data_IF_554915488210
#
_entry.id   IF_554915488210
#
_cell.length_a   1.000
_cell.length_b   1.000
_cell.length_c   1.000
_cell.angle_alpha   90.00
_cell.angle_beta   90.00
_cell.angle_gamma   90.00
#
_symmetry.space_group_name_H-M   'P 1'
#
loop_
_entity.id
_entity.type
_entity.pdbx_description
1 polymer ?
#
# COMPACT_ATOMS: atom_id res chain seq x y z
N UNK A 1 -3.30 -12.68 24.97
CA UNK A 1 -4.50 -13.95 24.39
C UNK A 1 -3.76 -14.10 22.55
N UNK A 2 -3.58 -15.28 22.54
CA UNK A 2 -3.46 -15.78 21.09
C UNK A 2 -4.41 -15.46 20.21
N UNK A 3 -3.72 -14.60 19.31
CA UNK A 3 -4.36 -14.74 18.13
C UNK A 3 -4.66 -16.02 17.22
N UNK A 4 -5.76 -16.50 17.97
CA UNK A 4 -5.89 -17.48 16.46
C UNK A 4 -5.75 -17.31 15.32
N UNK A 5 -4.89 -18.51 14.99
CA UNK A 5 -5.07 -17.93 13.20
C UNK A 5 -5.82 -18.24 12.49
N UNK A 6 -7.23 -17.22 12.72
CA UNK A 6 -8.19 -17.01 11.98
C UNK A 6 -8.10 -17.02 10.09
N UNK A 7 -8.27 -18.03 10.07
CA UNK A 7 -8.44 -18.00 7.94
C UNK A 7 -7.11 -17.18 7.34
N UNK A 8 -6.17 -17.12 7.55
CA UNK A 8 -5.05 -16.57 7.03
C UNK A 8 -5.06 -16.38 5.69
N UNK A 9 -5.67 -15.65 4.72
CA UNK A 9 -6.05 -15.64 3.49
C UNK A 9 -5.46 -14.85 3.05
N UNK A 10 -4.11 -14.73 2.02
CA UNK A 10 -3.54 -14.39 0.89
C UNK A 10 -4.14 -13.98 -0.29
N UNK A 11 -4.60 -12.77 -0.96
CA UNK A 11 -5.26 -12.93 -1.99
C UNK A 11 -4.71 -12.10 -2.79
N UNK A 12 -4.69 -12.29 -3.81
CA UNK A 12 -4.43 -10.65 -5.05
C UNK A 12 -5.60 -9.58 -5.76
N UNK A 13 -5.86 -8.88 -5.39
CA UNK A 13 -7.03 -7.87 -5.36
C UNK A 13 -6.41 -7.07 -6.42
N UNK A 14 -7.74 -6.24 -7.35
CA UNK A 14 -6.86 -5.41 -8.35
C UNK A 14 -6.30 -4.00 -8.35
N UNK A 15 -6.76 -3.71 -6.70
CA UNK A 15 -6.02 -2.44 -6.45
C UNK A 15 -4.75 -2.29 -5.59
N UNK A 16 -3.94 -3.88 -6.25
CA UNK A 16 -2.85 -3.58 -6.28
C UNK A 16 -1.97 -3.66 -7.24
N UNK A 17 -2.90 -3.71 -8.82
CA UNK A 17 -2.14 -3.58 -10.02
C UNK A 17 -1.24 -2.09 -10.25
N UNK A 18 0.04 -2.15 -10.67
CA UNK A 18 0.41 -1.01 -11.28
C UNK A 18 0.68 -0.65 -12.97
N UNK A 19 -0.58 -1.62 -12.97
CA UNK A 19 -0.26 -1.29 -15.08
C UNK A 19 0.43 -1.78 -15.65
N UNK A 20 1.45 -2.30 -15.08
CA UNK A 20 2.23 -2.88 -15.82
C UNK A 20 2.16 -4.25 -16.25
N UNK A 21 1.22 -4.75 -17.00
CA UNK A 21 1.47 -6.16 -16.82
C UNK A 21 2.16 -7.44 -17.22
N UNK A 22 3.47 -6.99 -17.00
CA UNK A 22 4.31 -7.85 -16.74
C UNK A 22 5.04 -8.26 -15.19
N UNK A 23 4.21 -6.57 -14.81
CA UNK A 23 5.37 -6.82 -12.76
C UNK A 23 3.92 -7.71 -12.68
N UNK A 24 2.74 -6.91 -13.19
CA UNK A 24 1.62 -7.75 -12.12
C UNK A 24 1.75 -9.17 -12.22
N UNK A 25 2.01 -9.27 -13.28
CA UNK A 25 1.70 -11.51 -13.73
C UNK A 25 3.00 -12.04 -12.65
N UNK A 26 4.09 -10.57 -12.36
CA UNK A 26 4.84 -11.22 -11.54
C UNK A 26 4.11 -11.19 -9.95
N UNK A 27 3.75 -10.01 -9.54
CA UNK A 27 3.41 -10.34 -8.32
C UNK A 27 2.26 -11.38 -7.95
N UNK A 28 1.37 -11.26 -8.94
CA UNK A 28 0.40 -12.75 -8.96
C UNK A 28 0.74 -13.95 -8.72
N UNK A 29 1.82 -14.51 -9.86
CA UNK A 29 2.65 -15.19 -9.03
C UNK A 29 3.41 -15.13 -8.15
N UNK A 30 3.97 -14.22 -7.31
CA UNK A 30 4.30 -14.15 -5.31
C UNK A 30 3.22 -14.94 -4.96
N UNK A 31 2.10 -14.08 -5.20
CA UNK A 31 0.80 -14.40 -4.23
C UNK A 31 0.44 -15.97 -4.66
N UNK A 32 0.72 -16.50 -5.45
CA UNK A 32 0.29 -17.90 -6.00
C UNK A 32 1.55 -18.54 -5.21
N UNK A 33 2.54 -18.55 -5.15
CA UNK A 33 3.34 -18.85 -4.06
C UNK A 33 3.26 -19.09 -3.23
N UNK A 34 2.93 -17.63 -2.26
CA UNK A 34 2.93 -17.88 -0.96
C UNK A 34 1.93 -18.39 -0.33
N UNK A 35 0.59 -18.20 -1.14
CA UNK A 35 -0.83 -19.23 -1.14
C UNK A 35 -0.30 -20.46 -0.96
N UNK A 36 0.19 -21.33 -2.03
CA UNK A 36 0.69 -22.59 -1.93
C UNK A 36 1.69 -22.59 -0.33
N UNK A 37 2.38 -22.20 -0.45
CA UNK A 37 2.80 -22.20 0.93
C UNK A 37 2.29 -22.36 2.12
N UNK A 38 1.50 -21.55 2.26
CA UNK A 38 0.73 -21.12 3.54
C UNK A 38 -1.00 -22.42 3.18
N UNK A 39 -1.43 -22.84 2.37
CA UNK A 39 -2.38 -24.10 2.09
C UNK A 39 -1.34 -25.50 2.95
N UNK A 40 0.27 -25.41 2.25
CA UNK A 40 0.90 -26.88 2.77
C UNK A 40 0.88 -27.46 4.27
N UNK A 41 1.32 -25.62 5.03
CA UNK A 41 1.47 -25.47 5.98
C UNK A 41 0.12 -25.78 7.20
N UNK A 42 -1.24 -26.10 6.32
CA UNK A 42 -2.15 -26.19 7.39
C UNK A 42 -2.73 -27.38 7.17
N UNK A 43 -1.62 -28.46 6.39
CA UNK A 43 -1.78 -29.97 6.59
C UNK A 43 -1.01 -30.45 7.58
N UNK A 44 -1.73 -31.91 7.66
CA UNK A 44 -0.98 -32.97 8.86
C UNK A 44 0.72 -32.30 8.76
N UNK A 45 1.49 -32.49 10.09
CA UNK A 45 2.68 -32.64 10.29
C UNK A 45 3.17 -33.98 9.86
N UNK A 46 3.83 -34.45 8.71
CA UNK A 46 4.35 -35.68 8.18
C UNK A 46 5.82 -34.94 7.41
N UNK A 47 6.87 -35.86 7.45
CA UNK A 47 7.73 -35.18 7.00
C UNK A 47 8.06 -34.86 5.41
N UNK A 48 6.53 -35.28 4.75
CA UNK A 48 6.95 -34.63 3.74
C UNK A 48 6.27 -33.55 3.30
N UNK A 49 5.28 -32.99 3.95
CA UNK A 49 4.37 -31.67 3.97
C UNK A 49 5.33 -30.76 4.27
N UNK A 50 6.46 -31.42 5.34
CA UNK A 50 7.21 -30.35 5.89
C UNK A 50 8.86 -30.45 4.84
N UNK A 51 8.83 -30.91 4.07
CA UNK A 51 10.19 -30.49 3.08
C UNK A 51 9.51 -30.44 1.78
N UNK A 52 7.99 -30.62 1.71
CA UNK A 52 6.96 -29.71 0.46
C UNK A 52 7.35 -28.31 0.78
N UNK A 53 6.81 -28.26 2.04
CA UNK A 53 7.26 -26.56 2.63
C UNK A 53 8.49 -25.63 2.22
N UNK A 54 9.29 -26.47 2.28
CA UNK A 54 10.55 -25.45 2.39
C UNK A 54 11.14 -25.67 1.39
N UNK A 55 10.47 -26.56 0.38
CA UNK A 55 10.79 -26.25 -1.43
C UNK A 55 10.09 -25.40 -1.99
N UNK A 56 8.65 -25.04 -1.23
CA UNK A 56 8.44 -23.66 -1.57
C UNK A 56 8.62 -22.58 -1.27
N UNK A 57 9.04 -22.41 0.22
CA UNK A 57 9.89 -20.93 0.40
C UNK A 57 10.91 -21.19 -0.15
N UNK A 58 11.81 -21.96 -0.56
CA UNK A 58 13.13 -21.75 -1.10
C UNK A 58 12.78 -21.29 -2.60
N UNK A 59 11.56 -21.58 -3.33
CA UNK A 59 11.14 -21.44 -4.58
C UNK A 59 10.14 -19.63 -4.37
N UNK A 60 9.65 -19.26 -3.53
CA UNK A 60 8.97 -18.06 -3.36
C UNK A 60 10.41 -17.20 -3.06
N UNK A 61 11.72 -17.36 -2.11
CA UNK A 61 12.47 -16.92 -2.12
C UNK A 61 13.29 -16.43 -3.60
N UNK A 62 13.42 -17.19 -4.76
CA UNK A 62 14.12 -17.39 -5.94
C UNK A 62 13.47 -16.44 -7.04
N UNK A 63 12.04 -16.77 -6.59
CA UNK A 63 11.16 -16.03 -7.61
C UNK A 63 11.30 -14.28 -6.72
N UNK A 64 11.24 -14.27 -5.65
CA UNK A 64 11.33 -12.98 -5.23
C UNK A 64 12.80 -11.98 -5.75
N UNK A 65 13.82 -12.66 -5.76
CA UNK A 65 15.64 -12.22 -6.63
C UNK A 65 14.98 -12.21 -8.01
N UNK A 66 13.86 -13.08 -8.50
CA UNK A 66 13.93 -12.84 -10.09
C UNK A 66 13.27 -11.47 -10.34
N UNK A 67 11.69 -11.59 -9.60
CA UNK A 67 10.81 -10.05 -9.91
C UNK A 67 11.57 -8.77 -9.70
N UNK A 68 12.35 -8.56 -8.70
CA UNK A 68 13.12 -7.70 -8.71
C UNK A 68 13.91 -7.23 -9.07
N UNK A 69 15.04 -8.52 -10.05
CA UNK A 69 16.07 -7.99 -10.90
C UNK A 69 14.99 -7.21 -12.07
N UNK A 70 14.11 -7.83 -12.52
CA UNK A 70 13.33 -7.74 -13.58
C UNK A 70 12.82 -5.94 -13.54
N UNK A 71 11.76 -5.93 -12.47
CA UNK A 71 11.36 -4.59 -12.13
C UNK A 71 12.94 -3.59 -11.94
N UNK A 72 14.06 -3.48 -11.21
CA UNK A 72 15.01 -2.48 -11.31
C UNK A 72 15.27 -2.43 -12.87
N UNK A 73 15.70 -3.98 -13.77
CA UNK A 73 16.04 -3.36 -15.59
C UNK A 73 14.64 -2.08 -16.00
N UNK A 74 13.63 -2.49 -15.74
CA UNK A 74 12.38 -1.72 -16.48
C UNK A 74 12.33 -0.69 -15.39
N UNK A 75 12.86 0.20 -13.94
CA UNK A 75 12.97 1.02 -13.51
C UNK A 75 14.46 1.51 -14.15
N UNK A 76 15.62 1.01 -14.58
CA UNK A 76 16.64 1.48 -15.45
C UNK A 76 16.16 2.13 -16.61
N UNK A 77 15.02 0.93 -17.65
CA UNK A 77 14.95 2.02 -19.24
C UNK A 77 13.96 2.39 -18.93
N UNK A 78 13.57 3.08 -17.84
CA UNK A 78 12.34 4.57 -17.80
C UNK A 78 12.93 5.70 -17.42
N UNK A 79 14.17 5.64 -17.37
CA UNK A 79 15.19 6.30 -16.01
C UNK A 79 14.51 7.00 -15.07
N UNK A 80 14.11 5.68 -13.95
CA UNK A 80 13.11 6.22 -12.90
C UNK A 80 14.19 6.82 -11.71
N UNK A 81 13.61 7.98 -11.13
CA UNK A 81 14.52 8.66 -10.14
C UNK A 81 15.18 8.24 -9.12
N UNK A 82 13.72 7.77 -8.14
CA UNK A 82 14.04 7.09 -7.08
C UNK A 82 14.74 5.19 -6.98
N UNK A 83 15.33 5.33 -7.87
CA UNK A 83 15.83 3.26 -8.60
C UNK A 83 16.46 3.53 -7.33
N UNK A 84 17.77 4.00 -6.72
CA UNK A 84 18.67 3.77 -5.90
C UNK A 84 18.29 3.40 -4.50
N UNK A 85 17.56 4.32 -3.96
CA UNK A 85 16.20 4.23 -2.81
C UNK A 85 15.36 2.62 -3.04
N UNK A 86 14.95 2.25 -4.09
CA UNK A 86 14.22 1.21 -4.38
C UNK A 86 15.10 -0.30 -4.05
N UNK A 87 16.16 -0.08 -4.82
CA UNK A 87 17.21 -1.14 -4.40
C UNK A 87 17.44 -1.64 -3.21
N UNK A 88 17.42 -0.39 -2.47
CA UNK A 88 17.81 -0.81 -0.58
C UNK A 88 16.64 -1.67 -0.45
N UNK A 89 15.36 -1.06 -0.70
CA UNK A 89 13.95 -1.48 -0.16
C UNK A 89 14.06 -3.12 -0.89
N UNK A 90 14.59 -3.39 -1.75
CA UNK A 90 14.67 -4.61 -2.45
C UNK A 90 15.63 -5.65 -1.35
N UNK A 91 17.28 -5.03 -1.11
CA UNK A 91 17.81 -5.39 -0.66
C UNK A 91 17.30 -5.74 1.15
N UNK A 92 16.66 -5.27 1.44
CA UNK A 92 16.41 -5.10 2.83
C UNK A 92 15.34 -6.46 3.12
N UNK A 93 14.12 -6.53 1.80
CA UNK A 93 13.34 -7.49 1.84
C UNK A 93 14.14 -9.09 1.19
N UNK A 94 15.04 -8.99 0.82
CA UNK A 94 16.31 -9.66 0.39
C UNK A 94 16.82 -10.74 1.75
N UNK A 95 17.15 -10.06 2.59
CA UNK A 95 17.69 -9.81 3.44
C UNK A 95 16.80 -10.67 4.90
N UNK A 96 15.77 -10.12 4.97
CA UNK A 96 14.54 -10.97 5.65
C UNK A 96 14.31 -12.19 5.04
N UNK A 97 13.85 -12.40 3.40
CA UNK A 97 13.97 -13.91 3.35
C UNK A 97 14.80 -14.96 3.58
N UNK A 98 16.09 -14.23 3.05
CA UNK A 98 17.48 -15.06 3.33
C UNK A 98 17.85 -15.68 5.00
N UNK A 99 17.41 -14.26 5.77
CA UNK A 99 17.19 -14.96 7.58
C UNK A 99 16.39 -16.02 7.69
N UNK A 100 14.79 -16.10 7.03
CA UNK A 100 14.05 -16.79 7.04
C UNK A 100 14.47 -18.10 6.34
N UNK A 101 14.91 -18.22 5.19
CA UNK A 101 15.25 -19.55 4.77
C UNK A 101 16.72 -20.02 5.59
N UNK A 102 17.40 -19.53 5.97
CA UNK A 102 18.62 -19.95 6.67
C UNK A 102 17.94 -20.99 8.27
N UNK A 103 16.80 -20.18 8.71
CA UNK A 103 16.07 -20.58 9.72
C UNK A 103 15.06 -21.99 9.79
N UNK A 104 14.39 -22.19 8.46
CA UNK A 104 13.86 -23.25 8.11
C UNK A 104 13.82 -24.45 8.86
N UNK A 105 15.04 -24.87 9.03
CA UNK A 105 15.34 -26.34 9.85
C UNK A 105 14.53 -26.11 11.43
N UNK A 106 14.59 -25.16 11.65
CA UNK A 106 15.29 -24.98 13.21
C UNK A 106 13.59 -24.25 13.83
N UNK A 107 13.01 -23.76 12.67
CA UNK A 107 11.66 -23.39 13.03
C UNK A 107 10.70 -24.00 13.49
N UNK A 108 9.37 -23.64 13.92
CA UNK A 108 8.41 -24.40 14.16
C UNK A 108 7.17 -23.90 13.21
N UNK A 109 6.33 -25.17 12.62
CA UNK A 109 5.26 -24.93 11.70
C UNK A 109 4.68 -23.28 11.14
N UNK A 110 4.36 -23.21 12.74
CA UNK A 110 3.46 -21.95 13.40
C UNK A 110 4.50 -20.38 12.54
N UNK A 111 5.36 -20.70 13.32
CA UNK A 111 6.44 -19.33 12.73
C UNK A 111 6.79 -19.04 11.44
N UNK A 112 7.24 -20.28 10.81
CA UNK A 112 7.17 -20.05 9.40
C UNK A 112 5.76 -19.37 8.61
N UNK A 113 4.70 -20.04 9.21
CA UNK A 113 3.52 -19.38 8.48
C UNK A 113 3.09 -17.93 8.76
N UNK A 114 3.43 -17.73 10.31
CA UNK A 114 3.66 -16.06 11.04
C UNK A 114 4.35 -15.45 9.88
N UNK A 115 6.05 -15.47 9.53
CA UNK A 115 6.72 -15.29 8.89
C UNK A 115 6.35 -14.82 7.62
N UNK A 116 5.95 -15.95 6.68
CA UNK A 116 5.12 -16.00 5.29
C UNK A 116 4.17 -14.89 5.62
N UNK A 117 3.31 -14.88 6.79
CA UNK A 117 1.84 -13.66 6.54
C UNK A 117 2.42 -12.36 6.94
N UNK A 118 3.70 -12.20 7.41
CA UNK A 118 3.81 -11.59 7.63
C UNK A 118 4.72 -10.33 6.39
N UNK A 119 5.83 -11.36 6.01
CA UNK A 119 6.62 -10.67 4.75
C UNK A 119 5.47 -10.38 4.12
N UNK A 120 4.37 -10.83 3.43
CA UNK A 120 3.54 -10.62 2.07
C UNK A 120 2.68 -10.00 2.37
N UNK A 121 2.10 -9.10 3.67
CA UNK A 121 0.95 -8.51 4.32
C UNK A 121 1.92 -6.95 4.75
N UNK A 122 3.01 -7.24 5.41
CA UNK A 122 3.29 -5.96 6.28
C UNK A 122 4.49 -5.48 5.60
N UNK A 123 4.96 -5.68 4.22
CA UNK A 123 6.52 -5.86 3.09
C UNK A 123 6.19 -5.69 1.72
N UNK A 124 5.57 -7.01 1.78
CA UNK A 124 5.18 -7.12 -0.45
C UNK A 124 4.29 -6.53 -0.54
N UNK A 125 3.15 -6.57 -0.32
CA UNK A 125 1.88 -5.53 -0.29
C UNK A 125 1.86 -4.18 -0.42
N UNK A 126 2.70 -3.83 1.17
CA UNK A 126 3.06 -2.51 1.15
C UNK A 126 3.84 -1.90 0.21
N UNK A 127 4.67 -2.70 -0.03
CA UNK A 127 6.15 -2.07 -1.34
C UNK A 127 5.21 -1.89 -2.57
N UNK A 128 4.47 -2.75 -3.17
CA UNK A 128 3.99 -3.03 -3.99
C UNK A 128 3.15 -1.64 -4.51
N UNK A 129 1.97 -0.93 -3.06
CA UNK A 129 1.47 -0.02 -3.10
C UNK A 129 2.19 0.90 -2.86
N UNK A 130 2.96 1.07 -2.31
CA UNK A 130 3.61 2.36 -1.79
C UNK A 130 5.02 2.66 -2.77
N UNK A 131 5.84 1.79 -3.30
CA UNK A 131 6.95 2.09 -3.45
C UNK A 131 6.82 1.63 -5.07
N UNK A 132 5.91 -0.04 -5.67
CA UNK A 132 5.96 0.05 -6.89
C UNK A 132 4.73 0.91 -7.67
N UNK A 133 3.94 1.43 -6.98
CA UNK A 133 3.04 2.25 -8.14
C UNK A 133 3.62 3.83 -8.44
N UNK A 134 4.66 3.92 -7.85
CA UNK A 134 5.43 5.25 -7.95
C UNK A 134 5.83 5.34 -9.63
N UNK A 135 6.08 3.91 -9.60
CA UNK A 135 6.78 3.55 -10.86
C UNK A 135 5.90 3.89 -12.07
N UNK A 136 4.84 3.43 -12.03
CA UNK A 136 3.33 3.44 -12.55
C UNK A 136 3.65 5.18 -13.03
N UNK A 137 3.27 5.61 -12.10
CA UNK A 137 2.98 7.11 -12.14
C UNK A 137 3.95 8.56 -12.66
N UNK A 138 4.87 7.53 -12.25
CA UNK A 138 6.62 8.19 -12.85
C UNK A 138 6.19 7.84 -14.76
N UNK A 139 5.78 6.79 -15.28
CA UNK A 139 5.40 6.07 -16.73
C UNK A 139 4.12 7.07 -17.44
N UNK A 140 3.47 6.97 -16.65
CA UNK A 140 2.34 7.77 -16.28
C UNK A 140 2.25 9.24 -17.35
N UNK A 141 1.49 9.61 -18.60
CA UNK A 141 1.63 10.99 -19.08
C UNK A 141 1.06 12.08 -18.42
N UNK A 142 0.81 13.35 -18.23
CA UNK A 142 -0.14 13.86 -17.43
C UNK A 142 -1.85 13.99 -18.03
N UNK A 143 -2.06 13.87 -19.44
CA UNK A 143 -3.29 13.22 -19.63
C UNK A 143 -3.93 12.28 -19.18
N UNK A 144 -3.68 11.05 -18.96
CA UNK A 144 -4.13 10.01 -18.84
C UNK A 144 -4.27 10.47 -17.35
N UNK A 145 -2.83 11.36 -16.26
CA UNK A 145 -3.20 11.05 -15.33
C UNK A 145 -4.24 12.10 -14.90
N UNK A 146 -4.78 12.94 -15.46
CA UNK A 146 -5.81 13.94 -15.52
C UNK A 146 -7.06 13.41 -15.88
N UNK A 147 -6.88 12.45 -16.61
CA UNK A 147 -8.44 11.38 -17.03
C UNK A 147 -8.85 10.48 -15.97
N UNK A 148 -7.76 9.66 -15.63
CA UNK A 148 -8.15 8.53 -14.33
C UNK A 148 -8.18 8.59 -13.24
N UNK A 149 -7.38 10.31 -12.75
CA UNK A 149 -7.42 10.58 -11.02
C UNK A 149 -8.80 11.01 -10.93
N UNK A 150 -8.84 10.51 -9.57
CA UNK A 150 -10.66 10.73 -8.71
C UNK A 150 -10.76 9.49 -7.60
N UNK A 151 -11.57 9.63 -7.27
CA UNK A 151 -12.48 8.31 -6.34
C UNK A 151 -12.91 7.47 -7.34
N UNK A 152 -12.29 6.28 -6.70
CA UNK A 152 -12.86 5.20 -7.48
C UNK A 152 -13.99 3.97 -6.38
N UNK A 153 -14.65 3.02 -7.35
CA UNK A 153 -15.66 2.79 -6.17
C UNK A 153 -15.23 1.42 -5.38
N UNK A 154 -14.11 0.85 -6.39
CA UNK A 154 -12.45 -0.44 -5.54
C UNK A 154 -12.33 0.56 -4.06
N UNK A 155 -12.50 1.72 -3.81
CA UNK A 155 -11.59 2.24 -2.19
C UNK A 155 -12.52 2.57 -1.14
N UNK A 156 -13.88 2.21 -1.43
CA UNK A 156 -14.95 2.23 -0.67
C UNK A 156 -14.84 1.31 0.19
N UNK A 157 -14.92 1.93 2.20
CA UNK A 157 -14.62 1.14 2.94
C UNK A 157 -16.01 0.39 3.51
N UNK A 158 -17.01 0.79 2.62
CA UNK A 158 -18.49 0.10 2.61
C UNK A 158 -19.03 0.82 4.12
N UNK A 159 -19.16 2.03 3.87
CA UNK A 159 -19.71 3.24 5.01
C UNK A 159 -20.04 4.38 4.48
N UNK A 160 -20.86 4.49 4.17
CA UNK A 160 -21.37 5.90 3.06
C UNK A 160 -21.12 7.24 3.81
N UNK A 161 -21.00 7.58 5.34
CA UNK A 161 -20.14 8.68 5.81
C UNK A 161 -18.68 8.57 5.49
N UNK A 162 -17.91 7.60 6.01
CA UNK A 162 -16.60 7.85 5.66
C UNK A 162 -16.33 7.75 4.51
N UNK A 163 -16.85 7.16 3.14
CA UNK A 163 -17.02 7.19 1.79
C UNK A 163 -16.84 8.40 1.69
N UNK A 164 -17.98 9.25 1.82
CA UNK A 164 -18.55 10.57 1.60
C UNK A 164 -17.43 11.69 2.13
N UNK A 165 -16.67 11.19 3.11
CA UNK A 165 -15.27 12.24 3.18
C UNK A 165 -14.33 11.64 2.06
N UNK A 166 -13.86 11.04 1.77
CA UNK A 166 -12.43 10.16 0.85
C UNK A 166 -12.87 11.06 0.24
N UNK A 167 -14.28 10.61 -0.95
CA UNK A 167 -14.96 11.37 -1.87
C UNK A 167 -14.54 12.96 -2.16
N UNK A 168 -14.76 13.85 -1.13
CA UNK A 168 -14.34 15.19 -0.71
C UNK A 168 -12.83 15.30 -1.08
N UNK A 169 -11.86 14.39 -0.20
CA UNK A 169 -10.77 14.47 -0.62
C UNK A 169 -10.55 14.44 -1.91
N UNK A 170 -10.52 13.44 -2.66
CA UNK A 170 -10.27 13.34 -3.96
C UNK A 170 -10.67 14.36 -4.54
N UNK A 171 -12.07 15.02 -4.80
CA UNK A 171 -12.88 15.99 -5.04
C UNK A 171 -11.94 17.49 -5.16
N UNK A 172 -11.41 17.72 -3.70
CA UNK A 172 -10.56 19.03 -3.78
C UNK A 172 -8.95 18.54 -4.77
N UNK A 173 -8.15 17.34 -4.13
CA UNK A 173 -7.19 17.47 -4.87
C UNK A 173 -7.41 17.26 -6.84
N UNK A 174 -8.73 16.62 -7.09
CA UNK A 174 -9.06 16.68 -8.34
C UNK A 174 -9.26 18.47 -9.11
N UNK A 175 -9.44 19.12 -8.10
CA UNK A 175 -9.69 20.70 -9.37
C UNK A 175 -7.82 20.98 -9.03
N UNK A 176 -7.02 20.54 -8.73
CA UNK A 176 -5.55 21.10 -9.31
C UNK A 176 -5.05 20.57 -10.94
N UNK A 177 -5.73 19.57 -11.43
CA UNK A 177 -5.82 18.69 -12.51
C UNK A 177 -6.76 19.96 -13.38
N UNK A 178 -7.46 20.96 -12.93
CA UNK A 178 -7.91 22.04 -14.10
C UNK A 178 -7.16 22.84 -14.55
N UNK A 179 -7.60 23.19 -16.29
CA UNK A 179 -6.29 24.30 -15.78
C UNK A 179 -7.19 25.94 -15.85
N UNK A 180 -5.66 26.81 -15.15
CA UNK A 180 -6.15 28.28 -15.23
C UNK A 180 -4.86 28.96 -15.89
N UNK A 181 -4.96 30.13 -16.27
CA UNK A 181 -4.23 31.35 -16.46
C UNK A 181 -2.56 30.85 -15.47
N UNK A 182 -1.34 31.33 -16.29
CA UNK A 182 -0.11 30.96 -15.66
C UNK A 182 0.01 31.81 -14.32
N UNK A 183 -0.59 32.83 -14.59
CA UNK A 183 -0.18 34.14 -13.26
C UNK A 183 -1.30 33.33 -12.09
N UNK A 184 -2.41 32.39 -12.31
CA UNK A 184 -3.21 31.88 -11.20
C UNK A 184 -2.77 30.85 -10.64
N UNK A 185 -1.71 29.66 -11.55
CA UNK A 185 -1.33 28.64 -10.89
C UNK A 185 -1.21 28.23 -9.84
N UNK A 186 0.38 29.58 -9.42
CA UNK A 186 0.50 29.22 -8.26
C UNK A 186 -0.34 29.65 -6.93
N UNK A 187 -1.23 30.80 -7.10
CA UNK A 187 -2.69 30.55 -5.95
C UNK A 187 -3.10 29.55 -6.11
N UNK A 188 -3.69 29.16 -6.95
CA UNK A 188 -5.06 28.07 -6.88
C UNK A 188 -3.67 26.96 -5.83
N UNK A 189 -2.50 26.31 -6.72
CA UNK A 189 -1.94 25.63 -6.36
C UNK A 189 -1.75 25.11 -4.63
N UNK A 190 -1.80 26.75 -4.12
CA UNK A 190 -1.40 27.15 -2.41
C UNK A 190 -3.20 26.53 -1.95
N UNK A 191 -3.98 27.43 -2.95
CA UNK A 191 -5.50 27.55 -2.21
C UNK A 191 -5.49 25.68 -2.27
N UNK A 192 -5.62 25.28 -3.35
CA UNK A 192 -6.05 23.54 -2.80
C UNK A 192 -5.24 23.05 -1.86
N UNK A 193 -3.65 23.35 -1.76
CA UNK A 193 -3.20 22.57 -0.59
C UNK A 193 -3.59 22.72 0.76
N UNK A 194 -3.85 24.04 0.85
CA UNK A 194 -5.05 23.98 1.93
C UNK A 194 -5.82 23.76 2.34
N UNK A 195 -6.85 23.66 1.18
CA UNK A 195 -8.20 23.29 1.42
C UNK A 195 -8.17 21.98 1.70
N UNK A 196 -7.00 20.89 0.86
CA UNK A 196 -6.64 19.66 1.45
C UNK A 196 -5.92 19.22 2.62
N UNK A 197 -5.28 19.81 2.92
CA UNK A 197 -5.02 19.56 4.47
C UNK A 197 -5.55 19.91 5.77
N UNK A 198 -6.57 21.06 5.20
CA UNK A 198 -7.55 21.52 6.42
C UNK A 198 -8.79 19.88 6.12
N UNK A 199 -9.12 19.76 5.20
CA UNK A 199 -10.17 18.42 5.38
C UNK A 199 -9.46 17.54 5.39
N UNK A 200 -8.19 16.70 5.61
CA UNK A 200 -7.66 15.91 5.76
C UNK A 200 -7.50 15.52 7.30
N UNK A 201 -7.58 16.85 8.15
CA UNK A 201 -6.81 16.83 9.50
C UNK A 201 -8.85 16.65 10.04
N UNK A 202 -9.68 17.31 9.29
CA UNK A 202 -11.12 17.21 9.65
C UNK A 202 -11.76 15.84 9.94
N UNK A 203 -11.38 14.91 8.81
CA UNK A 203 -11.63 13.69 8.51
C UNK A 203 -10.75 12.66 9.14
N UNK A 204 -9.80 12.95 9.57
CA UNK A 204 -8.80 12.14 10.36
C UNK A 204 -9.41 12.48 11.68
N UNK A 205 -9.58 14.02 12.25
CA UNK A 205 -10.29 14.07 13.48
C UNK A 205 -12.06 13.08 13.86
N UNK A 206 -12.32 13.00 12.47
CA UNK A 206 -13.61 12.48 12.89
C UNK A 206 -13.46 10.91 12.92
N UNK A 207 -12.93 10.16 12.16
CA UNK A 207 -12.00 9.19 12.17
C UNK A 207 -11.91 8.67 13.55
N UNK A 208 -11.00 9.25 14.18
CA UNK A 208 -10.02 9.15 14.96
C UNK A 208 -11.23 9.56 16.46
N UNK A 209 -12.08 10.15 16.49
CA UNK A 209 -13.72 10.36 17.14
C UNK A 209 -14.11 9.36 17.13
N UNK A 210 -14.38 8.61 15.92
CA UNK A 210 -15.44 7.47 15.84
C UNK A 210 -14.51 6.07 16.32
N UNK A 211 -13.60 5.78 15.95
CA UNK A 211 -12.41 4.56 16.58
C UNK A 211 -12.14 4.63 18.04
N UNK A 212 -11.85 6.03 18.40
CA UNK A 212 -12.25 5.91 20.42
C UNK A 212 -13.39 5.85 20.72
N UNK A 213 -14.74 6.14 19.88
CA UNK A 213 -16.17 5.52 20.16
C UNK A 213 -16.45 4.27 20.43
N UNK A 214 -16.17 3.61 19.43
CA UNK A 214 -16.23 2.48 19.67
C UNK A 214 -14.85 1.14 19.76
N UNK A 215 -13.98 2.25 20.26
CA UNK A 215 -13.25 1.25 21.36
C UNK A 215 -12.01 0.77 20.66
N UNK A 216 -11.44 0.80 19.25
CA UNK A 216 -10.75 0.67 18.04
C UNK A 216 -9.46 -0.11 18.92
N UNK A 217 -9.17 -1.25 19.00
CA UNK A 217 -7.79 -1.24 19.98
C UNK A 217 -6.57 -1.07 18.98
N UNK A 218 -6.15 -1.03 17.40
CA UNK A 218 -5.77 -0.34 16.98
C UNK A 218 -5.49 1.57 16.50
N UNK A 219 -6.37 2.10 17.29
CA UNK A 219 -6.50 3.37 17.65
C UNK A 219 -5.08 4.12 17.36
N UNK A 220 -4.22 3.98 17.98
CA UNK A 220 -2.55 4.71 18.52
C UNK A 220 -1.47 4.63 17.35
N UNK A 221 -1.81 3.86 16.62
CA UNK A 221 -1.21 2.86 15.15
C UNK A 221 -1.88 3.75 13.85
N UNK A 222 -3.01 3.73 13.87
CA UNK A 222 -3.86 4.51 13.03
C UNK A 222 -3.47 6.43 13.15
N UNK A 223 -3.87 6.40 14.32
CA UNK A 223 -3.42 8.26 14.22
C UNK A 223 -2.03 8.30 13.81
N UNK A 224 -0.83 7.35 14.36
CA UNK A 224 0.40 7.71 13.97
C UNK A 224 0.38 8.07 12.28
N UNK A 225 -0.50 6.48 11.32
CA UNK A 225 -0.99 6.87 9.84
C UNK A 225 -1.34 7.98 9.50
N UNK A 226 -1.95 8.47 10.18
CA UNK A 226 -2.85 10.24 9.69
C UNK A 226 -1.70 11.22 10.28
N UNK A 227 -0.69 11.03 11.11
CA UNK A 227 0.40 11.95 11.53
C UNK A 227 1.08 12.23 10.14
N UNK A 228 1.66 11.05 9.50
CA UNK A 228 2.45 10.39 8.88
C UNK A 228 2.17 11.15 7.30
N UNK A 229 0.59 10.60 6.75
CA UNK A 229 0.22 11.45 5.33
C UNK A 229 0.31 13.10 5.82
N UNK A 230 0.15 13.27 6.67
CA UNK A 230 0.07 14.94 7.02
C UNK A 230 1.44 15.77 6.96
N UNK A 231 2.27 14.52 7.17
CA UNK A 231 3.96 15.49 7.31
C UNK A 231 4.48 15.12 5.81
N UNK A 232 3.65 13.87 4.80
CA UNK A 232 4.12 14.07 3.50
C UNK A 232 3.37 15.71 3.16
N UNK A 233 2.51 15.92 2.82
CA UNK A 233 1.90 17.38 2.57
C UNK A 233 2.72 18.28 2.98
N UNK A 234 3.09 18.56 4.05
CA UNK A 234 4.15 19.49 4.57
C UNK A 234 5.16 19.61 4.17
N UNK A 235 5.79 18.40 3.88
CA UNK A 235 6.64 18.26 3.35
C UNK A 235 6.87 18.71 1.80
N UNK A 236 5.60 18.30 0.86
CA UNK A 236 5.30 18.46 -0.15
C UNK A 236 5.13 20.41 -0.47
N UNK A 237 4.31 20.87 0.36
CA UNK A 237 4.22 22.71 0.36
C UNK A 237 5.79 23.15 0.83
N UNK A 238 6.61 22.52 1.70
CA UNK A 238 8.03 22.88 1.21
C UNK A 238 8.86 22.80 0.28
N UNK A 239 8.48 21.98 -0.55
CA UNK A 239 9.50 21.64 -1.65
C UNK A 239 8.86 22.17 -2.84
N UNK A 240 7.13 23.37 -2.80
CA UNK A 240 6.75 24.19 -3.60
C UNK A 240 7.69 25.22 -4.26
N UNK A 241 8.67 25.70 -3.72
CA UNK A 241 9.10 27.05 -4.30
C UNK A 241 10.10 26.59 -5.28
N UNK A 242 10.56 25.33 -5.11
CA UNK A 242 11.60 24.69 -5.74
C UNK A 242 11.27 24.19 -6.86
N UNK A 243 9.67 23.60 -6.86
CA UNK A 243 9.64 22.07 -7.49
C UNK A 243 9.29 22.74 -8.87
N UNK A 244 9.65 21.50 -10.25
CA UNK A 244 9.38 22.22 -11.58
C UNK A 244 7.78 21.86 -11.43
N UNK A 245 6.80 22.89 -12.15
CA UNK A 245 5.48 23.15 -12.03
C UNK A 245 4.85 22.05 -12.58
N UNK A 246 5.53 20.99 -13.92
CA UNK A 246 5.36 20.09 -14.54
C UNK A 246 5.08 18.00 -13.55
N UNK A 247 5.37 18.83 -12.39
CA UNK A 247 5.96 17.60 -11.37
C UNK A 247 4.74 17.70 -9.99
N UNK A 248 4.12 18.73 -10.17
CA UNK A 248 3.22 19.24 -9.17
C UNK A 248 1.84 18.15 -8.84
N UNK A 249 1.06 18.31 -10.46
CA UNK A 249 0.41 16.68 -10.53
C UNK A 249 0.82 15.66 -10.02
N UNK A 250 2.24 15.24 -10.12
CA UNK A 250 2.22 14.09 -10.15
C UNK A 250 2.70 14.03 -8.46
N UNK A 251 3.54 14.80 -7.88
CA UNK A 251 4.02 14.75 -6.62
C UNK A 251 2.46 14.30 -5.78
N UNK A 252 1.20 15.69 -5.84
CA UNK A 252 0.27 15.29 -5.45
C UNK A 252 -0.32 13.85 -5.71
N UNK A 253 -0.52 13.47 -6.86
CA UNK A 253 -0.93 12.41 -7.14
C UNK A 253 -0.14 10.94 -5.90
N UNK A 254 0.86 11.24 -6.08
CA UNK A 254 1.86 10.12 -4.38
C UNK A 254 1.20 10.45 -3.29
N UNK A 255 0.70 11.79 -3.02
CA UNK A 255 0.07 11.79 -1.60
C UNK A 255 -1.65 10.79 -2.24
N UNK A 256 -2.06 11.55 -2.83
CA UNK A 256 -3.36 10.62 -2.65
C UNK A 256 -4.12 9.48 -3.56
N UNK A 257 -3.43 9.25 -4.96
CA UNK A 257 -2.92 7.66 -5.04
C UNK A 257 -2.56 6.67 -4.68
N UNK A 258 -1.78 7.29 -3.77
CA UNK A 258 -0.50 6.19 -3.24
C UNK A 258 -1.31 6.24 -1.49
N UNK A 259 -0.79 7.39 -1.05
CA UNK A 259 -0.67 7.22 0.18
C UNK A 259 -1.67 7.18 1.13
N UNK A 260 -2.99 8.13 0.53
CA UNK A 260 -4.35 8.33 1.33
C UNK A 260 -4.99 6.84 0.74
N UNK A 261 -4.99 6.16 -0.65
CA UNK A 261 -5.52 5.03 -0.93
C UNK A 261 -4.56 3.55 -0.21
N UNK A 262 -3.95 3.96 -0.23
CA UNK A 262 -3.05 2.74 0.73
C UNK A 262 -3.80 2.88 2.13
N UNK A 263 -3.92 3.91 3.10
CA UNK A 263 -4.73 4.03 3.93
C UNK A 263 -6.26 3.64 3.75
N UNK A 264 -6.92 4.62 2.99
CA UNK A 264 -7.93 3.90 2.73
C UNK A 264 -8.21 2.03 3.33
N UNK A 265 -7.83 1.35 2.27
CA UNK A 265 -7.50 0.18 1.79
C UNK A 265 -7.30 -0.56 3.02
N UNK A 266 -6.06 -0.31 3.35
CA UNK A 266 -5.35 -1.25 4.06
C UNK A 266 -5.45 -1.19 5.49
N UNK A 267 -6.17 0.15 6.08
CA UNK A 267 -6.51 0.85 7.09
C UNK A 267 -7.56 1.41 7.56
N UNK A 268 -8.42 2.10 7.00
CA UNK A 268 -9.74 2.55 7.53
C UNK A 268 -10.90 1.08 7.56
N UNK A 269 -10.61 0.72 6.24
CA UNK A 269 -11.67 -1.17 6.04
C UNK A 269 -11.00 -1.85 7.26
N UNK A 270 -10.34 -1.95 8.10
CA UNK A 270 -10.00 -2.57 9.06
C UNK A 270 -10.90 -2.37 10.25
N UNK A 271 -11.21 -0.75 10.31
CA UNK A 271 -12.26 -0.20 11.63
C UNK A 271 -13.31 -0.91 11.17
N UNK A 272 -14.00 -0.73 9.89
CA UNK A 272 -15.62 -1.53 9.70
C UNK A 272 -15.47 -2.72 9.65
N UNK A 273 -14.62 -3.51 9.48
CA UNK A 273 -14.26 -4.97 9.51
C UNK A 273 -14.36 -5.40 11.28
N UNK A 274 -13.70 -4.72 11.86
CA UNK A 274 -13.82 -4.99 13.07
C UNK A 274 -15.83 -4.45 13.91
N UNK A 275 -16.05 -3.00 13.28
CA UNK A 275 -17.16 -3.20 13.66
C UNK A 275 -18.19 -4.64 13.77
N UNK A 276 -18.24 -4.89 12.31
CA UNK A 276 -19.39 -5.95 11.85
C UNK A 276 -18.46 -7.60 12.51
N UNK A 277 -17.63 -7.35 13.48
CA UNK A 277 -17.31 -8.78 13.87
C UNK A 277 -17.73 -8.46 15.74
N UNK A 278 -17.89 -7.26 16.17
CA UNK A 278 -18.02 -7.00 17.18
C UNK A 278 -19.62 -6.95 17.33
N UNK A 279 -20.67 -6.43 16.05
CA UNK A 279 -22.12 -6.63 16.08
C UNK A 279 -22.33 -7.51 16.42
N UNK A 280 -21.61 -9.09 15.45
CA UNK A 280 -22.30 -10.33 15.31
C UNK A 280 -21.94 -10.98 16.70
N UNK A 281 -21.52 -10.34 17.36
CA UNK A 281 -20.99 -11.23 18.62
C UNK A 281 -22.03 -10.81 20.15
N UNK A 282 -23.01 -9.83 19.78
CA UNK A 282 -23.89 -9.47 20.56
C UNK A 282 -25.45 -9.70 20.21
#
# INVERSE_FOLDING_TARGET
>A
MEQKVENISIIWKSEYNINNFRIDREHQQLFSIAREALSISKLKKDEEQIEKLKKTITKLFDYVGTHFSNEQKYMESISYPELEEHKILHKNMINMLTNLVSKLNSMELEQIQQALYNFIEEYFIRHIILEDKKIELWSTNLEDLRRSFGWKQIYSVNNPQIDAEHKMLFDIAKEAFTEVEPNQKSTKIKDILTRLYDYMKTHFKHEEEYMQQINYPAYKEHKKMHSEIILKINDFVKKLPTLNEDLFEKELAKIIDISLVYHIIQEDRKIITWVKSNENKN
#
